data_IF_269803851070
#
_entry.id   IF_269803851070
#
_cell.length_a   1.000
_cell.length_b   1.000
_cell.length_c   1.000
_cell.angle_alpha   90.00
_cell.angle_beta   90.00
_cell.angle_gamma   90.00
#
_symmetry.space_group_name_H-M   'P 1'
#
loop_
_entity.id
_entity.type
_entity.pdbx_description
1 polymer ?
#
# COMPACT_ATOMS: atom_id res chain seq x y z
N UNK A 1 -16.44 -14.57 -48.67
CA UNK A 1 -15.33 -14.15 -47.51
C UNK A 1 -16.16 -13.55 -46.09
N UNK A 2 -15.95 -14.63 -45.25
CA UNK A 2 -16.11 -14.72 -43.84
C UNK A 2 -14.79 -13.63 -42.97
N UNK A 3 -15.52 -12.67 -42.56
CA UNK A 3 -14.61 -11.74 -41.70
C UNK A 3 -14.36 -12.51 -40.12
N UNK A 4 -13.63 -13.10 -39.76
CA UNK A 4 -13.21 -13.11 -38.29
C UNK A 4 -12.66 -12.31 -37.46
N UNK A 5 -13.71 -12.06 -36.99
CA UNK A 5 -13.49 -10.88 -35.34
C UNK A 5 -12.78 -11.20 -34.78
N UNK A 6 -11.59 -11.19 -34.44
CA UNK A 6 -10.86 -11.87 -33.27
C UNK A 6 -10.89 -10.95 -32.23
N UNK A 7 -11.98 -10.96 -31.36
CA UNK A 7 -12.04 -10.22 -29.88
C UNK A 7 -10.73 -10.40 -28.86
N UNK A 8 -10.02 -9.41 -29.06
CA UNK A 8 -8.85 -9.54 -28.14
C UNK A 8 -9.67 -8.95 -26.41
N UNK A 9 -9.88 -10.05 -25.75
CA UNK A 9 -10.17 -10.28 -23.83
C UNK A 9 -9.14 -9.85 -23.63
N UNK A 10 -8.81 -8.34 -23.07
CA UNK A 10 -7.74 -8.06 -22.06
C UNK A 10 -7.78 -8.55 -21.15
N UNK A 11 -7.42 -9.85 -20.68
CA UNK A 11 -7.44 -10.10 -19.04
C UNK A 11 -6.87 -9.52 -17.83
N UNK A 12 -7.82 -8.75 -17.46
CA UNK A 12 -7.63 -8.69 -15.60
C UNK A 12 -7.01 -9.03 -14.87
N UNK A 13 -5.86 -8.92 -14.89
CA UNK A 13 -4.99 -9.40 -14.15
C UNK A 13 -5.21 -8.44 -12.69
N UNK A 14 -6.50 -8.68 -12.16
CA UNK A 14 -6.33 -8.26 -10.34
C UNK A 14 -5.02 -8.73 -9.62
N UNK A 15 -3.96 -8.00 -9.09
CA UNK A 15 -3.22 -8.70 -7.77
C UNK A 15 -4.32 -9.11 -6.59
N UNK A 16 -4.16 -10.20 -6.38
CA UNK A 16 -4.49 -11.03 -5.06
C UNK A 16 -4.44 -9.98 -3.90
N UNK A 17 -3.89 -8.81 -3.81
CA UNK A 17 -3.95 -7.90 -2.74
C UNK A 17 -4.91 -6.69 -2.62
N UNK A 18 -5.95 -6.55 -3.99
CA UNK A 18 -6.71 -5.89 -4.48
C UNK A 18 -8.04 -6.59 -3.76
N UNK A 19 -7.90 -8.15 -4.09
CA UNK A 19 -9.57 -9.40 -4.10
C UNK A 19 -9.91 -8.86 -2.35
N UNK A 20 -8.94 -8.20 -1.32
CA UNK A 20 -10.27 -8.34 0.13
C UNK A 20 -9.81 -7.06 0.87
N UNK A 21 -9.58 -5.64 -0.63
CA UNK A 21 -9.69 -4.62 0.28
C UNK A 21 -10.80 -3.81 -0.05
N UNK A 22 -11.42 -3.53 0.98
CA UNK A 22 -12.62 -2.53 1.43
C UNK A 22 -11.99 -1.00 1.10
N UNK A 23 -13.22 0.05 0.43
CA UNK A 23 -12.81 1.10 -0.59
C UNK A 23 -13.48 1.77 0.63
N UNK A 24 -12.49 3.23 0.66
CA UNK A 24 -13.22 4.21 1.37
C UNK A 24 -14.63 5.19 0.86
N UNK A 25 -15.10 5.33 2.26
CA UNK A 25 -16.48 5.70 2.35
C UNK A 25 -15.84 7.40 1.54
N UNK A 26 -16.35 7.50 0.34
CA UNK A 26 -15.74 8.72 -0.57
C UNK A 26 -16.83 8.87 -1.83
N UNK A 27 -16.81 9.62 -2.10
CA UNK A 27 -17.70 10.10 -3.53
C UNK A 27 -16.52 10.47 -4.50
N UNK A 28 -16.22 9.95 -5.40
CA UNK A 28 -15.36 10.10 -6.38
C UNK A 28 -15.81 10.72 -7.58
N UNK A 29 -15.23 11.89 -8.33
CA UNK A 29 -15.03 12.43 -9.79
C UNK A 29 -15.62 11.50 -10.56
N UNK A 30 -16.77 11.77 -10.58
CA UNK A 30 -17.99 11.14 -11.84
C UNK A 30 -17.43 11.31 -13.61
N UNK A 31 -16.47 12.09 -13.67
CA UNK A 31 -15.73 12.31 -14.91
C UNK A 31 -14.81 12.82 -14.95
N UNK A 32 -13.61 11.28 -15.54
CA UNK A 32 -12.29 11.62 -15.41
C UNK A 32 -11.67 11.47 -14.33
N UNK A 33 -10.49 11.06 -14.57
CA UNK A 33 -9.60 10.08 -13.26
C UNK A 33 -9.48 10.88 -11.96
N UNK A 34 -9.65 10.17 -10.35
CA UNK A 34 -9.35 10.73 -9.32
C UNK A 34 -8.61 9.95 -8.47
N UNK A 35 -7.86 10.09 -8.09
CA UNK A 35 -6.30 9.49 -6.85
C UNK A 35 -7.37 10.04 -5.85
N UNK A 36 -7.34 8.76 -4.82
CA UNK A 36 -7.83 9.01 -3.57
C UNK A 36 -6.76 7.92 -2.50
N UNK A 37 -5.98 8.53 -1.86
CA UNK A 37 -5.02 8.04 -0.69
C UNK A 37 -5.63 8.16 0.69
N UNK A 38 -5.58 6.78 1.03
CA UNK A 38 -6.17 6.74 2.53
C UNK A 38 -5.37 6.24 3.67
N UNK A 39 -4.63 7.15 4.43
CA UNK A 39 -3.69 6.87 5.55
C UNK A 39 -3.13 5.65 6.17
N UNK A 40 -5.10 5.36 6.80
CA UNK A 40 -4.48 4.38 7.85
C UNK A 40 -5.05 3.06 7.06
N UNK A 41 -5.37 3.25 5.51
CA UNK A 41 -5.44 1.62 5.02
C UNK A 41 -4.31 1.15 4.19
N UNK A 42 -3.21 2.20 4.26
CA UNK A 42 -1.76 2.36 3.55
C UNK A 42 -2.36 1.71 1.72
N UNK A 43 -3.17 2.43 1.12
CA UNK A 43 -3.96 2.20 0.09
C UNK A 43 -4.34 3.52 -0.63
N UNK A 44 -3.79 3.31 -2.39
CA UNK A 44 -4.25 4.00 -3.19
C UNK A 44 -4.88 3.76 -4.28
N UNK A 45 -6.15 4.11 -4.13
CA UNK A 45 -7.59 4.23 -4.57
C UNK A 45 -7.62 5.10 -6.49
N UNK A 46 -7.24 4.29 -7.52
CA UNK A 46 -7.49 4.93 -8.60
C UNK A 46 -8.95 4.72 -9.32
N UNK A 47 -9.66 5.87 -9.47
CA UNK A 47 -10.90 5.98 -10.33
C UNK A 47 -10.65 6.48 -11.24
N UNK A 48 -11.65 5.98 -12.06
CA UNK A 48 -11.78 6.60 -13.81
C UNK A 48 -13.46 6.57 -13.42
N UNK A 49 -13.40 7.85 -14.09
CA UNK A 49 -15.23 8.26 -14.42
C UNK A 49 -16.34 7.67 -13.30
N UNK A 50 -15.68 7.93 -12.31
CA UNK A 50 -16.48 7.63 -11.14
C UNK A 50 -16.40 6.33 -10.26
N UNK A 51 -15.84 5.63 -11.59
CA UNK A 51 -15.73 3.62 -11.22
C UNK A 51 -14.41 3.38 -10.18
N UNK A 52 -13.94 2.82 -9.77
CA UNK A 52 -13.04 1.96 -9.41
C UNK A 52 -11.67 1.10 -9.99
N UNK A 53 -10.97 1.89 -10.61
CA UNK A 53 -10.06 0.95 -11.80
C UNK A 53 -9.07 0.39 -11.13
N UNK A 54 -8.24 0.71 -10.03
CA UNK A 54 -7.15 0.11 -9.75
C UNK A 54 -7.33 0.50 -8.33
N UNK A 55 -6.48 -0.54 -7.17
CA UNK A 55 -6.05 -0.12 -5.77
C UNK A 55 -4.53 -0.48 -5.56
N UNK A 56 -3.83 0.15 -4.99
CA UNK A 56 -2.25 -0.11 -5.20
C UNK A 56 -1.83 0.29 -3.77
N UNK A 57 -0.96 -1.02 -3.07
CA UNK A 57 -0.64 -0.96 -2.02
C UNK A 57 0.46 0.37 -1.92
N UNK A 58 0.74 1.56 -0.85
CA UNK A 58 1.38 2.82 -0.73
C UNK A 58 1.90 2.41 0.74
N UNK A 59 3.05 3.06 0.73
CA UNK A 59 3.63 3.45 2.01
C UNK A 59 3.36 5.46 2.30
N UNK A 60 3.43 5.75 3.09
CA UNK A 60 3.21 6.82 3.98
C UNK A 60 3.66 7.51 5.01
N UNK A 61 3.66 8.42 4.90
CA UNK A 61 4.46 9.12 5.87
C UNK A 61 4.82 8.81 7.47
N UNK A 62 5.64 9.30 8.17
CA UNK A 62 5.39 8.32 9.46
C UNK A 62 4.91 9.64 10.47
N UNK A 63 4.16 9.25 11.93
CA UNK A 63 3.62 10.18 12.67
C UNK A 63 4.05 11.95 12.48
N UNK A 64 5.75 11.87 12.78
CA UNK A 64 6.61 13.17 12.58
C UNK A 64 6.54 13.77 11.72
N UNK A 65 6.39 12.81 10.41
CA UNK A 65 6.98 13.46 8.75
C UNK A 65 5.39 12.89 7.97
N UNK A 66 4.12 13.74 8.22
CA UNK A 66 3.30 12.92 8.06
C UNK A 66 2.90 13.39 6.23
N UNK A 67 1.94 12.46 5.64
CA UNK A 67 1.51 12.94 4.58
C UNK A 67 0.63 13.76 4.35
N UNK A 68 0.54 14.64 4.00
CA UNK A 68 0.02 15.70 3.76
C UNK A 68 -1.71 15.67 3.51
N UNK A 69 -2.87 15.53 4.30
CA UNK A 69 -4.02 15.32 3.68
C UNK A 69 -4.50 16.35 3.46
N UNK A 70 -5.78 16.53 2.52
CA UNK A 70 -6.48 17.05 2.07
C UNK A 70 -6.80 16.91 0.05
N UNK A 71 -7.10 18.10 -0.13
CA UNK A 71 -7.45 18.09 -1.85
C UNK A 71 -6.18 18.38 -2.37
N UNK A 72 -5.61 17.93 -3.63
CA UNK A 72 -4.26 17.65 -4.15
C UNK A 72 -4.75 17.76 -5.81
N UNK A 73 -3.59 17.91 -6.89
CA UNK A 73 -4.22 17.68 -8.01
C UNK A 73 -2.55 16.92 -8.46
N UNK A 74 -2.87 16.10 -9.65
CA UNK A 74 -1.68 15.25 -9.87
C UNK A 74 -0.82 16.43 -10.32
N UNK A 75 0.26 16.45 -10.29
CA UNK A 75 1.35 17.33 -10.71
C UNK A 75 2.33 16.74 -12.50
N UNK A 76 3.86 17.23 -12.78
CA UNK A 76 4.21 16.97 -13.28
C UNK A 76 5.07 15.49 -13.23
N UNK A 77 5.53 14.71 -14.13
CA UNK A 77 6.20 13.40 -13.83
C UNK A 77 7.44 13.30 -14.66
N UNK A 78 8.35 13.03 -13.67
CA UNK A 78 9.67 12.95 -13.94
C UNK A 78 10.18 10.98 -13.82
N UNK A 79 11.00 11.02 -14.78
CA UNK A 79 11.23 9.26 -14.98
C UNK A 79 12.54 9.60 -14.89
N UNK A 80 13.10 8.03 -14.75
CA UNK A 80 14.34 8.13 -13.80
C UNK A 80 15.26 9.18 -12.81
N UNK A 81 14.64 10.40 -12.25
CA UNK A 81 14.80 11.21 -11.35
C UNK A 81 16.37 11.07 -10.57
N UNK A 82 16.80 12.31 -10.57
CA UNK A 82 17.84 12.18 -9.49
C UNK A 82 17.27 12.71 -8.63
N UNK A 83 17.48 12.25 -7.45
CA UNK A 83 17.12 12.91 -5.52
C UNK A 83 18.07 13.34 -5.49
N UNK A 84 17.46 14.91 -5.10
CA UNK A 84 18.76 15.99 -4.11
C UNK A 84 17.65 15.61 -3.10
N UNK A 85 18.80 15.18 -1.93
CA UNK A 85 18.42 15.20 -0.64
C UNK A 85 18.32 16.69 0.13
N UNK A 86 17.29 16.53 0.97
CA UNK A 86 16.61 18.11 1.60
C UNK A 86 17.60 18.42 2.69
N UNK A 87 18.06 19.12 2.91
CA UNK A 87 19.00 19.97 4.11
C UNK A 87 18.64 19.14 5.52
N UNK A 88 17.32 18.78 5.98
CA UNK A 88 16.78 17.97 7.11
C UNK A 88 17.47 16.74 7.00
N UNK A 89 17.43 16.23 5.46
CA UNK A 89 18.22 14.58 5.54
C UNK A 89 19.54 14.49 5.58
N UNK A 90 20.06 15.58 4.94
CA UNK A 90 21.48 15.12 5.07
C UNK A 90 21.89 15.69 6.49
N UNK A 91 21.42 16.25 7.07
CA UNK A 91 21.76 16.53 8.60
C UNK A 91 21.76 15.33 9.30
N UNK A 92 20.18 14.20 8.67
CA UNK A 92 20.02 13.09 9.85
C UNK A 92 21.01 11.86 9.37
N UNK A 93 21.64 12.28 7.71
CA UNK A 93 22.11 11.05 7.34
C UNK A 93 23.74 11.81 7.90
N UNK A 94 24.24 12.56 7.60
CA UNK A 94 25.60 13.24 7.96
C UNK A 94 26.82 12.32 7.36
N UNK A 95 25.96 11.39 5.92
CA UNK A 95 27.29 11.23 5.10
C UNK A 95 27.81 11.65 4.03
N UNK A 96 27.66 13.32 4.00
CA UNK A 96 27.84 14.13 3.00
C UNK A 96 27.35 13.91 1.70
N UNK A 97 26.90 13.39 1.30
CA UNK A 97 25.79 13.01 0.17
C UNK A 97 25.03 13.86 0.06
N UNK A 98 24.75 14.64 -1.08
CA UNK A 98 23.87 15.86 -1.55
C UNK A 98 23.08 15.24 -2.69
N UNK A 99 23.07 14.49 -3.55
CA UNK A 99 22.39 13.60 -4.41
C UNK A 99 22.60 12.14 -4.34
N UNK A 100 21.25 11.49 -5.32
CA UNK A 100 21.59 10.36 -5.55
C UNK A 100 21.10 10.54 -7.02
N UNK A 101 21.55 9.46 -7.92
CA UNK A 101 21.44 9.59 -9.34
C UNK A 101 20.66 8.98 -9.96
N UNK A 102 19.71 8.71 -10.97
CA UNK A 102 19.28 8.10 -11.24
C UNK A 102 19.69 6.10 -11.31
N UNK A 103 19.02 5.43 -10.65
CA UNK A 103 19.11 4.04 -10.71
C UNK A 103 18.59 3.00 -10.02
N UNK A 104 18.82 1.64 -9.83
CA UNK A 104 18.28 1.00 -8.57
C UNK A 104 19.04 1.34 -7.17
N UNK A 105 19.77 2.38 -6.72
CA UNK A 105 19.97 2.90 -5.33
C UNK A 105 19.45 4.15 -5.24
N UNK A 106 18.14 4.58 -5.74
CA UNK A 106 17.45 6.08 -5.80
C UNK A 106 16.10 5.82 -5.07
N UNK A 107 15.95 6.00 -3.56
CA UNK A 107 14.96 6.13 -3.12
C UNK A 107 13.54 6.41 -3.35
N UNK A 108 13.54 7.37 -5.39
CA UNK A 108 13.05 8.34 -5.38
C UNK A 108 12.72 6.48 -6.60
N UNK A 109 13.29 5.26 -6.67
CA UNK A 109 13.12 4.86 -7.82
C UNK A 109 12.91 4.98 -9.18
N UNK A 110 12.09 4.41 -10.40
CA UNK A 110 12.21 4.99 -11.58
C UNK A 110 11.55 6.29 -12.00
N UNK A 111 10.28 6.34 -11.33
CA UNK A 111 9.78 7.44 -11.64
C UNK A 111 9.32 7.99 -10.01
N UNK A 112 8.58 9.12 -10.23
CA UNK A 112 8.16 10.86 -9.72
C UNK A 112 7.39 11.10 -9.72
N UNK A 113 6.24 10.89 -9.18
CA UNK A 113 4.68 12.33 -9.65
C UNK A 113 4.69 12.87 -8.74
N UNK A 114 4.36 14.53 -8.81
CA UNK A 114 4.35 15.09 -8.50
C UNK A 114 2.71 15.13 -7.69
N UNK A 115 2.66 15.26 -6.29
CA UNK A 115 1.66 15.36 -5.62
C UNK A 115 1.21 16.63 -4.94
N UNK A 116 0.15 17.75 -5.53
CA UNK A 116 -0.32 18.81 -5.12
C UNK A 116 0.95 20.07 -5.16
N UNK A 117 0.83 21.38 -4.43
CA UNK A 117 1.64 22.43 -4.49
C UNK A 117 2.98 21.69 -4.06
N UNK A 118 4.23 21.98 -5.53
CA UNK A 118 5.62 21.78 -5.54
C UNK A 118 6.26 22.03 -3.84
N UNK A 119 5.68 23.51 -3.25
CA UNK A 119 6.06 23.94 -1.48
C UNK A 119 5.73 22.67 -0.92
N UNK A 120 4.55 22.15 -0.66
CA UNK A 120 4.61 20.80 -0.32
C UNK A 120 5.75 19.79 -0.46
N UNK A 121 6.48 19.47 -1.06
CA UNK A 121 8.10 18.44 -1.91
C UNK A 121 7.09 17.19 -1.51
N UNK A 122 6.06 17.24 -2.12
CA UNK A 122 5.19 15.97 -1.96
C UNK A 122 4.80 15.41 -3.42
N UNK A 123 5.18 13.82 -3.42
CA UNK A 123 4.76 12.74 -4.63
C UNK A 123 4.83 11.53 -4.15
N UNK A 124 4.38 10.83 -5.33
CA UNK A 124 3.80 9.74 -5.23
C UNK A 124 5.00 9.02 -6.23
N UNK A 125 5.80 8.09 -6.01
CA UNK A 125 6.89 7.45 -6.46
C UNK A 125 7.44 6.13 -6.48
N UNK A 126 8.20 5.32 -6.96
CA UNK A 126 8.59 4.10 -6.53
C UNK A 126 9.79 3.93 -5.18
N UNK A 127 10.51 3.08 -5.68
CA UNK A 127 11.29 3.23 -4.28
C UNK A 127 12.29 1.64 -4.27
N UNK A 128 13.77 2.20 -4.07
CA UNK A 128 14.79 0.79 -3.89
C UNK A 128 14.20 -0.27 -2.48
N UNK A 129 13.48 0.32 -1.92
CA UNK A 129 13.41 -0.88 -0.64
C UNK A 129 11.46 -0.72 -0.42
N UNK A 130 11.60 -1.79 -1.66
CA UNK A 130 9.85 -2.83 -1.81
C UNK A 130 9.61 -3.23 -0.44
N UNK A 131 10.13 -3.65 0.67
CA UNK A 131 9.83 -4.39 1.73
C UNK A 131 8.51 -3.19 2.81
N UNK A 132 9.09 -2.04 2.34
CA UNK A 132 8.68 -0.75 2.98
C UNK A 132 7.11 -0.50 2.90
N UNK A 133 6.82 -1.39 1.52
CA UNK A 133 5.49 -0.78 1.00
C UNK A 133 4.54 -2.39 1.24
N UNK A 134 3.38 -2.39 1.50
CA UNK A 134 2.65 -1.09 2.63
C UNK A 134 3.42 -0.40 3.52
N UNK A 135 3.19 0.46 4.32
CA UNK A 135 3.51 0.71 5.52
C UNK A 135 3.68 2.25 5.86
N UNK A 136 3.91 2.81 7.32
CA UNK A 136 4.14 3.98 7.68
C UNK A 136 5.20 4.24 8.30
N UNK A 137 6.14 4.72 6.97
CA UNK A 137 7.31 4.44 6.53
C UNK A 137 8.52 5.93 6.01
N UNK A 138 7.35 6.92 5.25
CA UNK A 138 7.89 8.27 4.49
C UNK A 138 8.41 9.08 5.23
N UNK A 139 9.06 10.02 4.47
CA UNK A 139 9.07 11.22 5.33
C UNK A 139 7.69 12.21 4.27
N UNK A 140 6.86 11.67 3.99
CA UNK A 140 5.70 12.38 3.14
C UNK A 140 5.39 11.84 2.29
N UNK A 141 6.30 11.53 1.94
CA UNK A 141 5.47 11.29 0.24
C UNK A 141 4.92 10.17 0.09
N UNK A 142 4.17 9.30 -0.45
CA UNK A 142 3.56 8.13 -0.82
C UNK A 142 4.41 7.53 -1.46
N UNK A 143 5.21 6.19 -1.34
CA UNK A 143 5.59 5.19 -2.02
C UNK A 143 5.20 3.97 -2.49
N UNK A 144 5.77 3.45 -3.60
CA UNK A 144 5.04 2.72 -4.31
C UNK A 144 6.14 1.81 -4.71
N UNK A 145 5.50 0.53 -5.03
CA UNK A 145 6.72 -0.41 -5.47
C UNK A 145 6.68 0.07 -6.84
N UNK A 146 8.43 -0.29 -7.42
CA UNK A 146 8.55 0.67 -8.64
C UNK A 146 7.77 0.04 -9.87
N UNK A 147 7.65 -1.03 -9.97
CA UNK A 147 6.53 -1.79 -11.15
C UNK A 147 5.27 -1.07 -10.86
N UNK A 148 4.44 -0.82 -9.69
CA UNK A 148 3.43 -0.14 -9.43
C UNK A 148 3.13 1.13 -9.75
N UNK A 149 4.44 2.24 -9.70
CA UNK A 149 4.65 3.44 -9.47
C UNK A 149 4.82 3.73 -11.14
N UNK A 150 5.09 2.60 -12.11
CA UNK A 150 5.96 3.16 -13.36
C UNK A 150 4.35 3.33 -14.22
N UNK A 151 3.49 2.20 -13.83
CA UNK A 151 2.11 1.59 -13.72
C UNK A 151 1.40 2.73 -13.95
N UNK A 152 0.97 2.97 -12.59
CA UNK A 152 0.52 4.38 -12.05
C UNK A 152 0.73 5.48 -12.94
N UNK A 153 2.04 6.24 -13.47
CA UNK A 153 2.86 7.28 -14.00
C UNK A 153 2.57 7.18 -15.20
N UNK A 154 1.84 6.53 -15.69
CA UNK A 154 1.66 5.77 -17.35
C UNK A 154 0.49 5.81 -17.54
N UNK A 155 -0.53 5.66 -16.64
CA UNK A 155 -1.80 5.48 -16.38
C UNK A 155 -2.51 7.24 -15.90
N UNK A 156 -2.25 7.72 -14.90
CA UNK A 156 -2.62 9.08 -14.16
C UNK A 156 -2.78 9.99 -15.39
N UNK A 157 -3.41 11.01 -15.16
CA UNK A 157 -3.40 12.29 -16.01
C UNK A 157 -2.52 13.04 -14.96
N UNK A 158 -1.66 14.53 -15.56
CA UNK A 158 -1.21 15.80 -14.65
C UNK A 158 -2.78 16.52 -14.74
N UNK A 159 -2.74 16.82 -13.71
CA UNK A 159 -4.15 17.46 -13.21
C UNK A 159 -5.25 17.23 -12.84
N UNK A 160 -5.22 15.64 -13.03
CA UNK A 160 -5.92 14.80 -12.29
C UNK A 160 -6.10 15.32 -10.12
N UNK A 161 -7.67 14.96 -10.14
CA UNK A 161 -7.69 15.67 -8.93
C UNK A 161 -7.35 14.78 -7.93
N UNK A 162 -6.54 14.88 -6.61
CA UNK A 162 -6.00 13.70 -6.08
C UNK A 162 -6.77 14.01 -3.99
N UNK A 163 -7.50 13.51 -3.73
CA UNK A 163 -7.68 13.47 -2.36
C UNK A 163 -6.43 12.51 -1.64
N UNK A 164 -5.99 12.96 -0.31
CA UNK A 164 -5.30 11.95 0.60
C UNK A 164 -6.36 12.82 2.02
N UNK A 165 -6.82 11.51 2.31
CA UNK A 165 -7.88 11.10 3.34
C UNK A 165 -7.34 10.31 4.50
N UNK A 166 -8.13 10.34 5.89
CA UNK A 166 -7.32 9.44 7.18
C UNK A 166 -8.70 9.12 7.41
N UNK A 167 -9.65 8.10 7.10
CA UNK A 167 -10.56 7.06 7.47
C UNK A 167 -10.23 5.95 8.31
N UNK A 168 -10.73 5.99 9.42
CA UNK A 168 -9.91 4.47 10.37
C UNK A 168 -10.84 3.39 10.26
N UNK A 169 -12.15 3.80 9.32
CA UNK A 169 -12.63 2.04 8.83
C UNK A 169 -13.02 2.43 7.55
N UNK A 170 -13.67 1.43 6.88
CA UNK A 170 -14.56 1.46 6.07
C UNK A 170 -15.44 0.49 6.00
N UNK A 171 -16.89 0.81 5.63
CA UNK A 171 -18.11 -0.33 5.48
C UNK A 171 -18.61 -0.06 3.98
N UNK A 172 -18.88 -1.17 3.68
CA UNK A 172 -19.21 -1.72 2.65
C UNK A 172 -20.02 -2.56 2.43
N UNK A 173 -21.14 -2.48 1.28
CA UNK A 173 -21.68 -3.82 0.59
C UNK A 173 -20.93 -4.38 0.01
N UNK A 174 -21.03 -5.93 -0.34
CA UNK A 174 -20.51 -6.43 -1.62
C UNK A 174 -21.47 -7.07 -2.77
N UNK A 175 -21.14 -7.76 -3.92
CA UNK A 175 -22.11 -7.66 -4.96
C UNK A 175 -23.27 -8.92 -4.76
N UNK A 176 -23.04 -9.71 -3.47
CA UNK A 176 -23.75 -10.70 -2.82
C UNK A 176 -24.97 -10.05 -1.67
N UNK A 177 -25.20 -8.77 -1.76
CA UNK A 177 -25.59 -7.98 -0.41
C UNK A 177 -25.30 -8.62 0.81
N UNK A 178 -23.92 -8.53 1.39
CA UNK A 178 -23.27 -9.09 2.61
C UNK A 178 -22.73 -7.65 2.85
N UNK A 179 -22.63 -7.49 4.15
CA UNK A 179 -22.19 -6.47 4.90
C UNK A 179 -20.49 -6.64 5.40
N UNK A 180 -19.83 -5.65 4.99
CA UNK A 180 -18.38 -5.87 5.53
C UNK A 180 -17.51 -4.51 6.29
N UNK A 181 -17.07 -4.72 7.17
CA UNK A 181 -16.36 -3.71 8.26
C UNK A 181 -14.79 -4.46 8.11
N UNK A 182 -13.71 -2.99 8.15
CA UNK A 182 -12.55 -3.21 8.19
C UNK A 182 -12.30 -2.29 8.93
N UNK A 183 -11.59 -1.90 10.55
CA UNK A 183 -10.96 -0.87 11.03
C UNK A 183 -9.68 -0.88 11.08
N UNK A 184 -8.82 0.04 10.66
CA UNK A 184 -7.14 0.46 10.33
C UNK A 184 -6.83 1.10 11.80
N UNK A 185 -5.20 1.10 12.26
CA UNK A 185 -4.91 1.73 13.23
C UNK A 185 -4.99 2.84 12.52
N UNK A 186 -4.51 3.55 13.99
CA UNK A 186 -4.33 5.20 14.01
C UNK A 186 -3.04 5.77 13.91
N UNK A 187 -2.01 6.07 12.94
CA UNK A 187 -0.52 5.61 12.74
C UNK A 187 -0.15 7.39 12.88
N UNK A 188 -1.40 8.30 12.63
CA UNK A 188 -0.91 10.09 13.32
C UNK A 188 -1.67 10.64 14.55
N UNK A 189 -2.23 9.53 15.09
CA UNK A 189 -3.34 9.52 16.74
C UNK A 189 -4.21 10.70 16.42
N UNK A 190 -4.63 10.46 15.05
CA UNK A 190 -5.83 11.44 15.32
C UNK A 190 -7.36 11.87 15.41
N UNK A 191 -7.54 10.21 16.61
CA UNK A 191 -8.24 10.06 17.22
C UNK A 191 -10.16 10.07 16.69
N UNK A 192 -9.64 10.34 15.61
CA UNK A 192 -11.31 10.61 14.59
C UNK A 192 -11.94 9.53 14.16
N UNK A 193 -12.18 8.08 14.88
CA UNK A 193 -13.22 6.86 14.11
C UNK A 193 -14.53 7.68 15.35
N UNK A 194 -15.70 8.27 14.64
CA UNK A 194 -16.92 8.52 15.02
C UNK A 194 -17.54 6.67 15.09
N UNK A 195 -17.22 6.14 16.13
CA UNK A 195 -17.58 4.72 16.04
C UNK A 195 -18.83 5.24 16.67
N UNK A 196 -20.05 5.77 17.28
CA UNK A 196 -21.41 6.16 17.27
C UNK A 196 -21.98 6.10 15.59
N UNK A 197 -21.38 6.99 15.18
CA UNK A 197 -22.17 7.12 13.60
C UNK A 197 -21.95 5.68 12.57
N UNK A 198 -20.63 5.45 12.71
CA UNK A 198 -20.86 3.88 12.04
C UNK A 198 -21.94 2.66 12.64
N UNK A 199 -22.00 2.56 14.22
CA UNK A 199 -22.99 1.95 14.30
C UNK A 199 -23.71 2.28 13.87
N UNK A 200 -24.36 3.18 13.68
CA UNK A 200 -25.98 3.96 13.13
C UNK A 200 -26.05 3.53 11.95
N UNK A 201 -24.87 3.31 11.09
CA UNK A 201 -24.83 3.37 9.63
C UNK A 201 -25.26 1.32 9.76
N UNK A 202 -24.32 0.72 10.72
CA UNK A 202 -24.68 -1.19 10.92
C UNK A 202 -25.81 -1.10 11.23
N UNK A 203 -26.22 -0.07 11.84
CA UNK A 203 -27.86 -0.79 12.67
C UNK A 203 -28.95 -0.17 11.17
N UNK A 204 -28.85 0.57 10.69
CA UNK A 204 -29.97 1.21 9.42
C UNK A 204 -29.76 0.14 8.59
N UNK A 205 -28.62 -0.15 7.66
CA UNK A 205 -28.31 -1.39 6.78
C UNK A 205 -28.65 -2.70 6.91
N UNK A 206 -28.44 -3.43 8.80
CA UNK A 206 -29.35 -4.32 9.07
C UNK A 206 -30.63 -4.84 9.60
N UNK A 207 -31.64 -2.99 9.47
CA UNK A 207 -32.84 -2.73 9.37
C UNK A 207 -33.40 -3.16 8.24
N UNK A 208 -32.85 -2.26 7.11
CA UNK A 208 -33.17 -2.60 5.88
C UNK A 208 -32.81 -3.75 5.09
N UNK A 209 -32.27 -4.95 5.60
CA UNK A 209 -31.85 -5.85 5.30
C UNK A 209 -32.61 -7.17 5.82
N UNK A 210 -33.43 -6.73 7.09
CA UNK A 210 -33.54 -7.80 7.95
C UNK A 210 -32.78 -8.77 8.59
N UNK A 211 -31.35 -8.30 8.53
CA UNK A 211 -30.63 -8.87 9.53
C UNK A 211 -30.40 -8.63 10.78
N UNK A 212 -29.45 -9.62 11.56
CA UNK A 212 -29.04 -8.99 12.90
C UNK A 212 -27.67 -9.19 13.00
N UNK A 213 -26.86 -8.12 13.46
CA UNK A 213 -25.42 -8.08 13.92
C UNK A 213 -25.57 -8.26 14.84
N UNK A 214 -24.46 -8.69 15.65
CA UNK A 214 -24.20 -8.90 17.35
C UNK A 214 -22.97 -7.47 17.71
N UNK A 215 -23.51 -6.96 18.16
CA UNK A 215 -22.39 -5.65 18.90
C UNK A 215 -21.31 -6.00 19.25
N UNK A 216 -21.39 -7.00 20.28
CA UNK A 216 -19.64 -7.44 20.23
C UNK A 216 -19.03 -8.08 19.34
N UNK A 217 -19.71 -8.32 17.40
CA UNK A 217 -18.66 -8.36 16.97
C UNK A 217 -18.23 -7.55 16.49
N UNK A 218 -18.61 -6.06 16.01
CA UNK A 218 -18.61 -5.32 15.69
C UNK A 218 -17.74 -4.30 16.70
N UNK A 219 -17.84 -4.71 17.96
CA UNK A 219 -16.58 -3.92 19.11
C UNK A 219 -15.52 -4.32 18.90
N UNK A 220 -15.47 -5.93 18.54
CA UNK A 220 -13.93 -6.82 18.31
C UNK A 220 -13.53 -5.92 17.43
N UNK A 221 -13.67 -5.93 16.30
CA UNK A 221 -13.43 -5.44 14.91
C UNK A 221 -12.76 -3.88 15.12
N UNK A 222 -13.91 -3.22 15.89
CA UNK A 222 -13.13 -1.58 16.04
C UNK A 222 -12.21 -1.88 16.98
N UNK A 223 -12.01 -2.34 17.78
CA UNK A 223 -10.65 -2.56 18.77
C UNK A 223 -9.51 -3.31 18.15
N UNK A 224 -9.94 -4.06 17.22
CA UNK A 224 -8.57 -4.84 16.95
C UNK A 224 -8.09 -4.04 16.00
N UNK A 225 -8.41 -3.34 15.18
CA UNK A 225 -7.59 -2.17 14.20
C UNK A 225 -6.89 -3.61 13.18
N UNK A 226 -7.11 -4.60 12.66
CA UNK A 226 -6.53 -5.22 12.11
C UNK A 226 -6.50 -4.93 10.54
N UNK A 227 -6.94 -4.15 10.06
CA UNK A 227 -7.35 -3.72 8.73
C UNK A 227 -7.96 -5.10 7.85
N UNK A 228 -7.79 -5.77 8.23
CA UNK A 228 -8.92 -7.18 7.74
C UNK A 228 -10.03 -6.78 7.37
N UNK A 229 -10.87 -7.44 6.25
CA UNK A 229 -12.16 -7.12 6.14
C UNK A 229 -13.08 -7.71 6.86
N UNK A 230 -13.81 -7.92 7.19
CA UNK A 230 -14.71 -8.91 8.53
C UNK A 230 -16.14 -8.97 7.68
N UNK A 231 -16.32 -9.37 7.20
CA UNK A 231 -17.88 -9.99 6.97
C UNK A 231 -19.27 -9.88 8.07
N UNK A 232 -20.13 -8.91 8.13
CA UNK A 232 -21.14 -9.32 9.71
C UNK A 232 -22.15 -10.00 9.42
N UNK A 233 -22.01 -10.49 7.77
CA UNK A 233 -23.65 -10.82 7.95
C UNK A 233 -23.62 -12.17 6.96
N UNK A 234 -22.21 -12.40 6.67
CA UNK A 234 -22.08 -13.78 5.96
C UNK A 234 -22.16 -15.04 6.65
N UNK A 235 -22.12 -16.23 6.15
CA UNK A 235 -21.12 -17.38 6.95
C UNK A 235 -20.01 -17.43 6.64
N UNK A 236 -19.38 -18.42 7.64
CA UNK A 236 -17.82 -18.69 7.91
C UNK A 236 -17.18 -19.07 6.03
N UNK A 237 -16.14 -18.51 6.06
CA UNK A 237 -15.49 -18.49 4.47
C UNK A 237 -15.76 -18.18 3.75
N UNK A 238 -17.12 -17.20 3.57
CA UNK A 238 -17.54 -16.20 2.15
C UNK A 238 -16.44 -15.24 2.51
N UNK A 239 -15.71 -15.19 0.69
CA UNK A 239 -14.85 -14.29 -0.09
C UNK A 239 -15.97 -12.65 -0.07
N UNK A 240 -15.14 -12.17 0.30
CA UNK A 240 -15.38 -10.66 -0.91
C UNK A 240 -15.66 -10.75 -2.39
N UNK A 241 -17.01 -10.26 -2.19
CA UNK A 241 -16.88 -10.19 -4.08
C UNK A 241 -17.11 -8.84 -4.23
N UNK A 242 -16.25 -8.33 -5.33
CA UNK A 242 -16.81 -6.90 -6.35
C UNK A 242 -18.25 -7.00 -7.52
N UNK A 243 -18.40 -5.91 -7.74
CA UNK A 243 -18.17 -5.05 -6.77
C UNK A 243 -18.75 -4.49 -5.33
N UNK A 244 -17.66 -3.36 -5.12
CA UNK A 244 -18.14 -3.13 -3.85
C UNK A 244 -18.77 -1.73 -3.80
N UNK A 245 -19.84 -1.72 -2.96
CA UNK A 245 -20.55 0.06 -2.40
C UNK A 245 -20.58 0.36 -1.13
N UNK A 246 -19.70 1.32 -1.30
CA UNK A 246 -19.42 1.67 -0.02
C UNK A 246 -20.42 2.45 1.13
N UNK A 247 -20.99 2.26 2.22
CA UNK A 247 -21.67 3.28 3.19
C UNK A 247 -21.24 4.27 3.73
N UNK A 248 -21.82 5.13 3.45
CA UNK A 248 -21.38 6.19 4.25
C UNK A 248 -21.67 6.73 5.65
N UNK A 249 -20.96 6.35 6.60
CA UNK A 249 -20.61 6.38 7.93
C UNK A 249 -19.94 8.16 8.37
N UNK A 250 -19.06 8.15 7.82
CA UNK A 250 -18.36 9.43 8.48
C UNK A 250 -19.29 10.38 8.43
N UNK A 251 -18.68 11.34 9.37
CA UNK A 251 -20.01 12.28 9.82
C UNK A 251 -19.40 13.57 8.96
N UNK A 252 -19.87 14.66 8.15
CA UNK A 252 -19.44 15.66 7.28
C UNK A 252 -18.98 16.62 7.95
N UNK A 253 -18.65 16.28 9.33
CA UNK A 253 -17.95 17.14 10.02
C UNK A 253 -16.24 17.15 9.74
N UNK A 254 -15.77 16.22 9.59
CA UNK A 254 -14.38 15.11 9.99
C UNK A 254 -14.26 15.98 8.57
N UNK A 255 -13.13 16.65 8.24
CA UNK A 255 -12.40 17.46 7.07
C UNK A 255 -11.53 16.22 6.20
N UNK A 256 -10.73 15.61 7.67
CA UNK A 256 -9.46 14.67 6.80
C UNK A 256 -10.75 13.24 6.85
N UNK A 257 -11.62 13.12 6.82
CA UNK A 257 -12.34 11.25 6.48
C UNK A 257 -12.99 11.79 5.50
N UNK A 258 -13.03 12.81 4.52
CA UNK A 258 -14.43 13.29 3.63
C UNK A 258 -13.98 14.36 2.54
N UNK A 259 -13.70 13.42 1.68
CA UNK A 259 -12.70 14.82 0.13
C UNK A 259 -14.01 15.74 -0.02
N UNK A 260 -14.01 16.81 -0.39
CA UNK A 260 -14.69 17.78 -1.07
C UNK A 260 -15.17 17.36 -2.39
N UNK A 261 -16.35 17.30 -3.35
CA UNK A 261 -16.16 17.39 -4.26
C UNK A 261 -15.35 18.39 -5.45
N UNK A 262 -14.51 17.72 -6.44
CA UNK A 262 -13.57 18.33 -6.64
C UNK A 262 -14.61 18.72 -8.15
N UNK A 263 -14.31 19.95 -8.54
CA UNK A 263 -15.08 20.29 -9.76
C UNK A 263 -13.99 19.48 -10.85
N UNK A 264 -14.85 19.12 -12.29
CA UNK A 264 -14.30 18.66 -13.41
C UNK A 264 -12.71 18.92 -13.49
N UNK A 265 -11.78 18.43 -13.43
CA UNK A 265 -10.21 18.72 -14.28
C UNK A 265 -10.35 18.93 -15.23
N UNK A 266 -9.91 19.93 -16.12
CA UNK A 266 -10.11 20.27 -17.44
C UNK A 266 -9.18 19.45 -17.83
N UNK A 267 -9.09 19.23 -19.29
CA UNK A 267 -8.01 18.05 -20.09
C UNK A 267 -7.05 18.95 -19.37
N UNK A 268 -6.11 18.03 -19.01
CA UNK A 268 -4.41 18.52 -19.09
C UNK A 268 -3.47 17.82 -20.28
N UNK A 269 -2.76 18.36 -20.41
CA UNK A 269 -1.81 17.84 -21.49
C UNK A 269 -0.61 17.12 -20.26
N UNK A 270 -0.13 16.01 -20.50
CA UNK A 270 0.19 15.50 -19.64
C UNK A 270 1.51 16.22 -19.67
N UNK A 271 2.45 16.26 -18.39
CA UNK A 271 3.18 17.48 -17.84
C UNK A 271 4.61 15.80 -17.73
N UNK A 272 5.36 15.61 -18.28
CA UNK A 272 6.38 15.06 -18.06
C UNK A 272 7.68 16.12 -18.24
N UNK A 273 8.46 15.96 -17.42
CA UNK A 273 9.81 16.32 -17.06
C UNK A 273 11.25 15.43 -17.87
N UNK A 274 12.08 16.59 -18.30
CA UNK A 274 13.43 15.99 -19.13
C UNK A 274 13.84 14.36 -17.62
N UNK A 275 13.94 13.43 -18.75
CA UNK A 275 15.14 12.42 -17.83
C UNK A 275 16.52 12.82 -16.86
N UNK A 276 15.98 12.53 -16.18
CA UNK A 276 17.25 13.07 -14.96
C UNK A 276 17.03 14.47 -14.33
N UNK A 277 15.33 14.72 -14.67
CA UNK A 277 15.38 15.89 -13.29
C UNK A 277 15.48 15.88 -12.26
N UNK A 278 15.98 16.70 -11.44
CA UNK A 278 16.60 16.98 -10.03
C UNK A 278 15.17 17.19 -9.39
N UNK A 279 15.00 16.40 -8.21
CA UNK A 279 13.56 16.06 -7.13
C UNK A 279 14.47 16.33 -6.06
N UNK A 280 14.01 17.66 -5.53
CA UNK A 280 13.81 17.76 -4.15
C UNK A 280 12.54 17.21 -3.15
N UNK A 281 12.71 16.19 -2.49
CA UNK A 281 11.99 15.78 -1.84
C UNK A 281 12.25 14.98 -0.75
N UNK A 282 11.57 14.99 0.38
CA UNK A 282 11.79 14.28 1.96
C UNK A 282 11.25 12.35 1.29
N UNK A 283 12.56 12.12 0.89
CA UNK A 283 12.73 10.43 0.48
C UNK A 283 13.76 10.20 0.97
N UNK A 284 13.31 9.40 2.57
CA UNK A 284 14.21 8.63 2.99
C UNK A 284 14.44 7.05 2.93
N UNK A 285 15.35 6.00 2.86
CA UNK A 285 14.95 4.82 2.97
C UNK A 285 15.34 4.65 4.53
N UNK A 286 14.35 3.45 4.90
CA UNK A 286 14.26 3.37 6.25
C UNK A 286 15.49 2.11 6.28
N UNK A 287 15.44 1.70 5.25
CA UNK A 287 16.23 0.21 5.45
C UNK A 287 18.21 0.34 5.91
N UNK A 288 18.31 1.47 6.44
CA UNK A 288 20.01 1.40 6.55
C UNK A 288 19.63 2.15 7.85
N UNK A 289 19.10 1.18 8.81
CA UNK A 289 19.82 0.85 10.67
C UNK A 289 19.80 -0.63 10.66
N UNK A 290 19.76 -1.10 9.56
CA UNK A 290 19.63 -2.93 9.97
C UNK A 290 21.61 -3.27 8.91
N UNK A 291 21.98 -2.76 8.38
CA UNK A 291 23.76 -2.86 7.92
C UNK A 291 24.65 -1.56 7.97
N UNK A 292 24.99 -1.85 9.43
CA UNK A 292 26.41 -1.43 9.72
C UNK A 292 26.97 -2.84 10.02
N UNK A 293 27.41 -3.24 8.50
CA UNK A 293 29.07 -3.32 8.48
C UNK A 293 29.77 -4.34 7.32
N UNK A 294 30.45 -3.95 7.13
CA UNK A 294 31.99 -2.94 7.64
C UNK A 294 32.75 -2.65 6.42
N UNK A 295 33.54 -1.27 6.69
CA UNK A 295 34.19 -0.55 5.55
C UNK A 295 35.11 -1.53 4.84
N UNK A 296 35.35 -1.67 3.87
CA UNK A 296 36.41 -1.94 2.72
C UNK A 296 36.55 -0.84 2.35
N UNK A 297 37.53 0.11 2.66
CA UNK A 297 38.57 1.11 1.52
C UNK A 297 38.85 -0.02 0.51
N UNK A 298 38.11 0.19 -0.43
CA UNK A 298 39.33 -0.18 -2.02
C UNK A 298 39.73 1.24 -2.49
N UNK A 299 40.96 1.25 -2.30
CA UNK A 299 41.43 2.96 -2.86
C UNK A 299 41.95 2.23 -4.84
N UNK A 300 41.62 2.74 -5.40
CA UNK A 300 41.99 2.52 -6.89
C UNK A 300 43.35 2.70 -6.94
N UNK A 301 44.18 1.62 -7.17
CA UNK A 301 45.56 1.47 -7.58
C UNK A 301 45.80 1.41 -9.28
N UNK A 302 46.39 2.64 -9.49
CA UNK A 302 46.37 2.29 -11.05
C UNK A 302 46.85 1.39 -12.03
N UNK A 303 46.24 0.91 -12.89
CA UNK A 303 46.89 -0.67 -13.67
C UNK A 303 47.90 -0.13 -14.93
N UNK A 304 49.17 -0.60 -14.50
CA UNK A 304 50.01 -0.56 -15.84
C UNK A 304 49.43 -2.16 -16.91
N UNK A 305 49.90 -1.81 -17.72
CA UNK A 305 49.55 -2.64 -18.95
C UNK A 305 50.35 -3.68 -18.85
N UNK A 306 50.05 -5.19 -18.65
CA UNK A 306 50.87 -6.29 -18.71
C UNK A 306 50.80 -6.80 -20.17
N UNK A 307 51.59 -7.41 -20.79
CA UNK A 307 52.52 -8.07 -21.88
C UNK A 307 51.52 -9.57 -22.28
N UNK A 308 51.30 -9.96 -23.48
CA UNK A 308 51.06 -11.73 -22.98
C UNK A 308 51.74 -12.66 -23.40
N UNK A 309 51.25 -13.79 -23.18
CA UNK A 309 51.95 -15.07 -23.46
C UNK A 309 52.17 -15.90 -22.80
N UNK A 310 51.23 -17.47 -22.17
CA UNK A 310 51.50 -18.11 -23.23
C UNK A 310 50.26 -19.09 -22.50
N UNK A 311 50.16 -20.50 -23.21
CA UNK A 311 49.47 -22.07 -23.12
C UNK A 311 50.46 -22.89 -22.91
N UNK A 312 50.12 -24.35 -22.83
CA UNK A 312 49.57 -24.90 -21.67
C UNK A 312 50.32 -26.18 -21.08
N UNK A 313 49.50 -26.56 -20.10
CA UNK A 313 49.75 -28.33 -20.25
C UNK A 313 48.50 -28.86 -19.04
N UNK A 314 48.21 -30.13 -19.52
CA UNK A 314 47.44 -30.79 -19.47
C UNK A 314 47.27 -31.54 -17.96
N UNK A 315 46.28 -32.00 -17.23
CA UNK A 315 45.45 -33.02 -16.52
C UNK A 315 46.55 -34.21 -16.11
N UNK A 316 46.32 -35.04 -15.00
CA UNK A 316 44.61 -35.78 -14.86
C UNK A 316 43.94 -35.95 -13.21
N UNK A 317 43.26 -36.43 -13.85
CA UNK A 317 41.99 -37.04 -12.78
C UNK A 317 42.45 -38.02 -11.87
N UNK A 318 41.84 -37.60 -10.59
CA UNK A 318 41.49 -38.86 -10.01
C UNK A 318 40.01 -38.75 -8.79
N UNK A 319 39.48 -40.18 -9.53
CA UNK A 319 38.34 -40.02 -8.48
C UNK A 319 38.18 -41.59 -8.08
N UNK A 320 37.54 -42.17 -7.18
CA UNK A 320 36.43 -41.72 -6.24
C UNK A 320 36.35 -42.56 -4.22
N UNK A 321 36.07 -42.40 -3.95
CA UNK A 321 34.91 -43.19 -2.67
C UNK A 321 34.59 -42.63 -1.49
N UNK A 322 33.71 -42.79 -0.83
CA UNK A 322 32.33 -43.84 -0.83
C UNK A 322 31.73 -43.47 0.16
N UNK A 323 30.14 -43.88 0.29
CA UNK A 323 29.48 -43.64 1.42
C UNK A 323 29.60 -44.88 2.75
N UNK A 324 28.57 -44.10 3.79
CA UNK A 324 27.86 -45.40 4.03
C UNK A 324 26.99 -44.39 5.16
N UNK A 325 25.97 -44.52 4.89
CA UNK A 325 24.59 -45.51 5.59
C UNK A 325 24.36 -45.55 6.57
N UNK A 326 23.17 -45.49 7.17
CA UNK A 326 22.19 -46.20 7.87
C UNK A 326 21.55 -46.03 9.35
N UNK A 327 20.18 -46.06 9.31
CA UNK A 327 19.99 -46.31 10.68
C UNK A 327 19.50 -45.24 12.15
N UNK A 328 18.89 -45.24 12.59
CA UNK A 328 17.24 -45.77 12.49
C UNK A 328 16.20 -44.95 13.35
N UNK A 329 15.11 -45.24 13.54
CA UNK A 329 13.87 -44.58 14.48
C UNK A 329 13.86 -45.60 15.80
N UNK A 330 13.10 -45.12 16.30
CA UNK A 330 12.27 -44.14 16.98
C UNK A 330 12.34 -44.27 18.36
N UNK A 331 11.65 -43.17 19.29
CA UNK A 331 10.37 -43.26 20.71
C UNK A 331 9.26 -42.27 20.65
N UNK A 332 8.46 -42.63 20.86
CA UNK A 332 7.32 -42.43 21.54
C UNK A 332 6.90 -41.55 22.28
N UNK A 333 5.51 -41.35 22.27
CA UNK A 333 4.95 -40.23 22.71
C UNK A 333 5.05 -40.31 24.33
N UNK A 334 4.39 -39.40 25.66
CA UNK A 334 3.35 -39.62 26.18
C UNK A 334 1.82 -38.95 26.32
N UNK A 335 0.75 -39.28 25.77
CA UNK A 335 -0.09 -39.32 27.05
C UNK A 335 -1.05 -37.81 27.97
N UNK A 336 -2.01 -37.99 27.43
CA UNK A 336 -3.21 -37.11 27.44
C UNK A 336 -3.07 -37.15 29.44
N UNK A 337 -3.52 -35.78 29.91
CA UNK A 337 -3.96 -35.52 31.67
C UNK A 337 -5.50 -34.55 31.34
N UNK A 338 -6.16 -34.63 32.23
CA UNK A 338 -7.43 -34.72 31.91
C UNK A 338 -8.14 -33.06 31.86
N UNK A 339 -9.38 -33.03 30.78
CA UNK A 339 -10.66 -32.04 31.20
C UNK A 339 -10.94 -31.61 32.53
N UNK A 340 -11.28 -30.74 33.13
CA UNK A 340 -11.78 -30.11 34.26
C UNK A 340 -13.20 -29.48 33.59
N UNK A 341 -14.04 -29.84 33.79
CA UNK A 341 -15.55 -29.16 33.43
C UNK A 341 -15.43 -28.10 34.60
N UNK A 342 -16.10 -26.71 34.03
CA UNK A 342 -16.49 -25.73 34.70
C UNK A 342 -18.03 -25.75 34.35
N UNK A 343 -19.18 -25.15 35.45
CA UNK A 343 -20.58 -25.38 35.07
C UNK A 343 -20.82 -23.78 34.42
N UNK A 344 -21.76 -24.11 33.48
CA UNK A 344 -22.12 -22.91 32.81
C UNK A 344 -23.14 -22.08 34.12
N UNK A 345 -22.97 -20.53 33.54
CA UNK A 345 -23.92 -19.55 34.57
C UNK A 345 -24.47 -18.47 33.10
N UNK A 346 -25.24 -18.81 33.15
CA UNK A 346 -26.45 -17.76 32.45
C UNK A 346 -25.82 -16.28 31.95
N UNK A 347 -26.59 -15.91 30.84
CA UNK A 347 -26.77 -14.92 29.53
C UNK A 347 -26.82 -13.36 30.94
N UNK A 348 -26.89 -12.56 30.40
CA UNK A 348 -28.03 -12.16 29.68
C UNK A 348 -27.61 -11.54 27.87
N UNK A 349 -28.55 -11.61 27.47
CA UNK A 349 -28.45 -11.41 26.04
C UNK A 349 -29.17 -9.75 25.74
N UNK A 350 -27.03 -8.84 25.26
CA UNK A 350 -27.83 -7.49 25.22
C UNK A 350 -28.10 -7.39 23.16
N UNK A 351 -29.22 -7.47 22.82
CA UNK A 351 -29.75 -6.81 21.29
C UNK A 351 -29.36 -5.77 21.24
N UNK A 352 -29.07 -5.30 20.30
CA UNK A 352 -29.26 -4.08 19.82
C UNK A 352 -30.03 -3.68 18.74
N UNK A 353 -30.88 -2.91 19.09
CA UNK A 353 -31.82 -2.38 18.17
C UNK A 353 -31.58 -1.44 17.29
#
# INVERSE_FOLDING_TARGET
MKKLFLGLTAALLTSAAAANTLIPDVSPASSGQHVVINITQQRLFLYDNGKLSKIYPVAVGKAMTQTTLGEHKIGAKAYNPVWHIPKSIQKERNDGVKSVPAGPNNPLGPVFVRLGDPKLSLGIHGTNAPASVPGVRSHGCVRMKSPDALEFAKTIATGAPASVIYQMASLNEDANQNLWLAAYRDPYNKKNLDTATLKKSIAAWAKAHGKTIPAARVDAILKGRTGAANCLTCAKGVKLKSPLKSLAWTSGTDAYSKPKVMPKPAPAKDVVLPQGTEIEVDATDDTNKAASEPKQSVRPTPVKPAKPAAKPATTPAETPASAPKAASEPATAPASAPVKEIPASSEPEDLLF
#
